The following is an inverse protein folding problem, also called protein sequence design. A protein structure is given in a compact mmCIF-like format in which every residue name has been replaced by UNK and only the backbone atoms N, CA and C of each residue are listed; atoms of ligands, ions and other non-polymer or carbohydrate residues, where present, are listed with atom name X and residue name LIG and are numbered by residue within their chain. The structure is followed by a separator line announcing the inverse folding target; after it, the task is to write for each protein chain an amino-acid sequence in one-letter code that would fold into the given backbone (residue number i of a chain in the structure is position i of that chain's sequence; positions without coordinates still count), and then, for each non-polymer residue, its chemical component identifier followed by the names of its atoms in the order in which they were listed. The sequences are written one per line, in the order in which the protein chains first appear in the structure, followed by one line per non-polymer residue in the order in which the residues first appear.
data_IF_898052108126
#
_entry.id   IF_898052108126
#
_cell.length_a   1.000
_cell.length_b   1.000
_cell.length_c   1.000
_cell.angle_alpha   90.00
_cell.angle_beta   90.00
_cell.angle_gamma   90.00
#
_symmetry.space_group_name_H-M   'P 1'
#
loop_
_entity.id
_entity.type
_entity.pdbx_description
1 polymer ?
#
# COMPACT_ATOMS: atom_id res chain seq x y z
N UNK A 1 8.44 10.22 9.38
CA UNK A 1 8.55 9.60 8.25
C UNK A 1 9.02 10.12 6.70
N UNK A 2 10.22 9.47 6.59
CA UNK A 2 10.71 9.66 5.03
C UNK A 2 10.10 9.13 3.82
N UNK A 3 9.13 10.32 3.48
CA UNK A 3 8.68 10.25 2.06
C UNK A 3 9.11 9.58 0.91
N UNK A 4 8.76 8.07 0.53
CA UNK A 4 9.39 7.47 -0.73
C UNK A 4 8.62 8.23 -1.85
N UNK A 5 9.94 8.92 -2.06
CA UNK A 5 10.09 9.86 -3.88
C UNK A 5 10.44 8.60 -4.65
N UNK A 6 8.86 8.08 -5.52
CA UNK A 6 9.38 7.40 -6.17
C UNK A 6 8.96 8.16 -7.64
N UNK A 7 10.18 7.91 -9.01
CA UNK A 7 10.34 8.72 -10.06
C UNK A 7 8.64 7.85 -11.10
N UNK A 8 8.35 8.38 -12.08
CA UNK A 8 7.14 8.09 -12.95
C UNK A 8 7.45 6.41 -13.31
N UNK A 9 8.65 6.47 -13.66
CA UNK A 9 9.81 5.45 -14.47
C UNK A 9 9.69 3.92 -13.12
N UNK A 10 9.77 4.09 -12.08
CA UNK A 10 9.57 3.37 -11.16
C UNK A 10 8.57 2.93 -10.78
N UNK A 11 7.26 3.27 -11.44
CA UNK A 11 6.11 2.71 -10.97
C UNK A 11 5.96 2.28 -11.98
N UNK A 12 6.18 2.59 -13.49
CA UNK A 12 5.94 1.96 -14.42
C UNK A 12 4.69 1.03 -14.57
N UNK A 13 6.05 -0.25 -14.05
CA UNK A 13 5.16 -1.82 -14.16
C UNK A 13 3.69 -1.61 -13.27
N UNK A 14 4.02 -1.26 -12.19
CA UNK A 14 2.86 -0.96 -11.81
C UNK A 14 1.18 -0.64 -12.24
N UNK A 15 1.32 0.41 -12.84
CA UNK A 15 0.66 1.47 -14.18
C UNK A 15 0.30 0.62 -15.18
N UNK A 16 1.07 -0.22 -16.08
CA UNK A 16 0.93 -1.35 -17.00
C UNK A 16 0.23 -2.41 -16.24
N UNK A 17 0.61 -3.04 -14.77
CA UNK A 17 0.13 -4.13 -15.10
C UNK A 17 -1.51 -4.15 -14.83
N UNK A 18 -2.43 -5.71 -15.22
CA UNK A 18 -3.39 -6.17 -15.70
C UNK A 18 -4.39 -5.35 -13.94
N UNK A 19 -5.33 -4.91 -15.06
CA UNK A 19 -6.51 -4.16 -14.07
C UNK A 19 -6.89 -5.14 -12.47
N UNK A 20 -7.52 -6.61 -13.04
CA UNK A 20 -7.52 -7.65 -11.98
C UNK A 20 -5.77 -7.21 -11.06
N UNK A 21 -4.83 -7.75 -11.28
CA UNK A 21 -3.62 -7.79 -10.22
C UNK A 21 -3.47 -6.35 -9.42
N UNK A 22 -3.93 -4.85 -9.95
CA UNK A 22 -3.78 -4.27 -9.25
C UNK A 22 -5.03 -3.96 -7.85
N UNK A 23 -6.19 -4.56 -8.74
CA UNK A 23 -6.82 -4.44 -7.48
C UNK A 23 -6.90 -5.40 -6.58
N UNK A 24 -6.53 -6.61 -6.48
CA UNK A 24 -5.72 -7.55 -5.58
C UNK A 24 -4.97 -6.83 -4.67
N UNK A 25 -3.71 -6.31 -5.52
CA UNK A 25 -2.54 -5.45 -4.80
C UNK A 25 -3.02 -4.53 -3.85
N UNK A 26 -3.89 -3.32 -4.31
CA UNK A 26 -4.76 -2.46 -3.35
C UNK A 26 -5.57 -2.86 -2.25
N UNK A 27 -6.33 -4.02 -2.69
CA UNK A 27 -6.65 -4.53 -1.58
C UNK A 27 -5.84 -4.81 -0.03
N UNK A 28 -5.22 -5.98 -0.76
CA UNK A 28 -3.90 -6.47 0.23
C UNK A 28 -3.35 -5.18 1.06
N UNK A 29 -2.67 -3.88 0.10
CA UNK A 29 -2.66 -3.02 1.12
C UNK A 29 -3.59 -2.25 2.29
N UNK A 30 -4.37 -1.95 1.99
CA UNK A 30 -5.86 -1.98 2.63
C UNK A 30 -6.02 -2.66 3.71
N UNK A 31 -6.00 -3.77 3.68
CA UNK A 31 -6.19 -4.79 4.97
C UNK A 31 -5.04 -4.76 5.61
N UNK A 32 -3.75 -4.48 5.16
CA UNK A 32 -2.70 -4.77 6.17
C UNK A 32 -2.29 -2.89 6.76
N UNK A 33 -3.07 -1.81 5.86
CA UNK A 33 -3.18 -0.70 6.78
C UNK A 33 -4.33 -0.58 7.80
N UNK A 34 -5.26 -1.49 7.46
CA UNK A 34 -6.27 -1.60 9.10
C UNK A 34 -5.71 -2.16 9.69
N UNK A 35 -5.02 -3.53 9.93
CA UNK A 35 -4.35 -3.91 10.89
C UNK A 35 -3.14 -3.16 11.26
N UNK A 36 -2.44 -2.55 10.99
CA UNK A 36 -1.42 -1.66 11.62
C UNK A 36 -2.57 -0.77 12.25
N UNK A 37 -3.33 -0.23 11.75
CA UNK A 37 -4.12 0.84 12.77
C UNK A 37 -4.85 0.43 13.91
N UNK A 38 -5.18 -1.30 13.62
CA UNK A 38 -5.76 -1.87 15.01
C UNK A 38 -4.34 -2.29 16.37
N UNK A 39 -3.12 -2.16 15.48
CA UNK A 39 -2.14 -2.11 16.41
C UNK A 39 -2.24 -0.94 17.17
N UNK A 40 -1.77 0.01 16.37
CA UNK A 40 -1.24 1.31 17.02
C UNK A 40 -2.17 1.47 17.91
N UNK A 41 -3.82 1.28 18.01
CA UNK A 41 -4.75 1.56 18.62
C UNK A 41 -4.19 0.83 20.16
N UNK A 42 -3.70 -0.07 19.86
CA UNK A 42 -3.54 -1.18 21.30
C UNK A 42 -2.29 -0.45 21.61
N UNK A 43 -1.78 -0.27 21.38
CA UNK A 43 -0.09 -0.03 21.50
C UNK A 43 -0.26 1.70 22.47
N UNK A 44 -1.39 1.99 22.10
CA UNK A 44 -1.63 3.64 22.96
C UNK A 44 -1.48 3.40 24.39
N UNK A 45 -0.84 3.83 25.47
CA UNK A 45 -0.74 3.68 26.57
C UNK A 45 -0.37 5.57 26.28
#
# INVERSE_FOLDING_TARGET
MHELKYAPSELRELYEAPKAFKALLYGLIGFKLELLEKEAKKGGN
#
